data_IF_928979777678
#
_entry.id   IF_928979777678
#
_cell.length_a   1.000
_cell.length_b   1.000
_cell.length_c   1.000
_cell.angle_alpha   90.00
_cell.angle_beta   90.00
_cell.angle_gamma   90.00
#
_symmetry.space_group_name_H-M   'P 1'
#
loop_
_entity.id
_entity.type
_entity.pdbx_description
1 polymer ?
#
# COMPACT_ATOMS: atom_id res chain seq x y z
N UNK A 1 0.37 -7.91 18.73
CA UNK A 1 -0.09 -8.58 17.83
C UNK A 1 -1.40 -8.33 16.99
N UNK A 2 -1.17 -8.50 15.57
CA UNK A 2 -1.84 -7.40 14.17
C UNK A 2 -1.66 -8.14 13.38
N UNK A 3 -3.11 -7.70 12.28
CA UNK A 3 -2.08 -7.57 10.97
C UNK A 3 -1.45 -6.17 10.29
N UNK A 4 -0.32 -6.28 10.01
CA UNK A 4 0.11 -5.03 9.20
C UNK A 4 -0.18 -5.25 7.53
N UNK A 5 -0.81 -3.89 7.55
CA UNK A 5 -0.81 -3.70 5.76
C UNK A 5 -0.27 -2.36 5.53
N UNK A 6 0.54 -2.62 4.72
CA UNK A 6 2.19 -1.64 3.79
C UNK A 6 1.39 -1.69 2.42
N UNK A 7 1.63 -0.25 2.21
CA UNK A 7 1.10 -0.02 0.77
C UNK A 7 2.55 0.88 0.34
N UNK A 8 3.48 0.17 -0.08
CA UNK A 8 4.54 1.32 -0.10
C UNK A 8 4.62 2.07 -1.50
N UNK A 9 6.38 2.08 -2.25
CA UNK A 9 6.29 2.57 -3.04
C UNK A 9 6.81 1.44 -4.22
N UNK A 10 7.78 0.55 -3.59
CA UNK A 10 8.23 -0.59 -4.58
C UNK A 10 6.80 -1.68 -4.49
N UNK A 11 6.62 -1.86 -3.20
CA UNK A 11 5.25 -3.07 -3.04
C UNK A 11 4.05 -2.75 -2.04
N UNK A 12 3.20 -3.22 -2.26
CA UNK A 12 2.35 -3.43 -0.99
C UNK A 12 2.41 -5.30 -0.49
N UNK A 13 1.84 -5.56 0.82
CA UNK A 13 1.97 -6.53 1.54
C UNK A 13 0.92 -6.80 2.77
N UNK A 14 0.49 -7.61 3.31
CA UNK A 14 0.00 -7.58 4.29
C UNK A 14 0.63 -8.99 4.93
N UNK A 15 1.01 -8.68 5.75
CA UNK A 15 2.10 -9.74 7.37
C UNK A 15 1.29 -9.73 8.43
N UNK A 16 0.80 -10.68 8.88
CA UNK A 16 0.47 -11.19 10.59
C UNK A 16 1.13 -11.00 11.04
N UNK A 17 1.22 -10.63 12.66
CA UNK A 17 1.97 -10.58 13.44
C UNK A 17 1.58 -10.93 14.66
N UNK A 18 2.63 -11.71 15.44
CA UNK A 18 1.61 -12.28 16.40
C UNK A 18 3.15 -13.12 17.69
N UNK A 19 2.77 -12.31 18.69
CA UNK A 19 3.79 -12.37 19.91
C UNK A 19 5.03 -11.24 19.77
N UNK A 20 5.46 -10.56 18.40
CA UNK A 20 6.12 -9.88 18.44
C UNK A 20 7.40 -10.34 16.92
N UNK A 21 6.46 -11.75 16.34
CA UNK A 21 7.20 -12.26 15.73
C UNK A 21 5.69 -11.95 14.25
N UNK A 22 6.68 -12.23 12.88
CA UNK A 22 6.14 -12.22 11.41
C UNK A 22 5.70 -13.41 10.91
N UNK A 23 4.50 -13.51 10.81
CA UNK A 23 4.44 -15.26 10.25
C UNK A 23 4.77 -15.49 8.36
N UNK A 24 5.34 -15.39 8.08
CA UNK A 24 6.19 -14.75 7.08
C UNK A 24 5.98 -16.17 6.03
N UNK A 25 5.03 -17.08 5.95
CA UNK A 25 4.39 -17.96 5.27
C UNK A 25 3.09 -17.27 5.36
N UNK A 26 2.33 -16.49 6.18
CA UNK A 26 1.13 -15.59 5.97
C UNK A 26 1.23 -14.75 5.34
N UNK A 27 2.60 -14.71 4.99
CA UNK A 27 2.61 -13.17 4.29
C UNK A 27 2.15 -12.63 2.70
N UNK A 28 1.60 -12.05 2.16
CA UNK A 28 0.89 -12.18 0.96
C UNK A 28 1.30 -10.59 0.29
N UNK A 29 2.07 -10.94 -0.94
CA UNK A 29 2.36 -9.42 -1.18
C UNK A 29 1.56 -8.92 -3.16
N UNK A 30 1.99 -7.61 -3.41
CA UNK A 30 2.05 -7.68 -4.84
C UNK A 30 3.01 -6.94 -5.00
N UNK A 31 3.27 -6.25 -6.43
CA UNK A 31 4.57 -5.82 -6.57
C UNK A 31 3.64 -4.37 -7.95
N UNK A 32 2.22 -4.05 -7.35
CA UNK A 32 1.61 -3.18 -7.39
C UNK A 32 1.56 -1.61 -6.33
N UNK A 33 2.57 -0.83 -6.60
CA UNK A 33 2.36 0.02 -5.74
C UNK A 33 2.91 1.00 -6.11
N UNK A 34 3.36 2.32 -4.69
CA UNK A 34 3.77 3.71 -5.13
C UNK A 34 3.96 3.94 -6.52
N UNK A 35 4.90 3.52 -7.23
CA UNK A 35 6.09 3.81 -8.12
C UNK A 35 5.14 3.34 -9.65
N UNK A 36 4.85 1.82 -9.23
CA UNK A 36 3.21 1.54 -10.16
C UNK A 36 3.01 2.72 -10.76
N UNK A 37 2.20 2.89 -9.40
CA UNK A 37 0.57 4.09 -9.71
C UNK A 37 1.66 5.43 -10.42
N UNK A 38 3.07 6.09 -10.06
CA UNK A 38 3.08 6.99 -10.95
C UNK A 38 3.46 7.01 -12.36
N UNK A 39 3.96 5.80 -12.47
CA UNK A 39 4.09 5.18 -14.14
C UNK A 39 2.52 5.13 -14.75
N UNK A 40 1.38 4.30 -14.28
CA UNK A 40 0.20 4.48 -14.63
C UNK A 40 -0.61 5.83 -14.50
N UNK A 41 -0.26 6.72 -13.88
CA UNK A 41 -0.85 7.82 -13.44
C UNK A 41 -0.10 8.86 -15.27
N UNK A 42 1.06 8.54 -15.40
CA UNK A 42 1.81 9.52 -16.60
C UNK A 42 0.94 8.78 -17.97
N UNK A 43 0.68 7.78 -18.10
CA UNK A 43 0.05 6.59 -19.18
C UNK A 43 -0.75 7.23 -19.26
N UNK A 44 -2.24 7.32 -18.51
CA UNK A 44 -3.24 8.08 -17.93
C UNK A 44 -2.81 9.50 -18.76
N UNK A 45 -2.62 10.85 -18.11
CA UNK A 45 -2.54 11.36 -18.43
C UNK A 45 -1.93 12.11 -19.56
N UNK A 46 -1.00 11.20 -20.67
CA UNK A 46 -0.57 11.10 -21.75
C UNK A 46 -1.55 10.64 -22.69
N UNK A 47 -2.37 9.79 -22.45
CA UNK A 47 -3.98 9.96 -23.32
C UNK A 47 -4.90 10.82 -22.42
N UNK A 48 -5.15 11.58 -21.68
CA UNK A 48 -6.13 12.32 -21.87
C UNK A 48 -5.49 13.82 -22.32
N UNK A 49 -4.44 14.14 -21.82
CA UNK A 49 -3.91 15.38 -21.96
C UNK A 49 -2.48 15.18 -23.89
N UNK A 50 -3.04 14.61 -24.78
CA UNK A 50 -1.59 14.37 -25.82
C UNK A 50 -1.23 15.94 -26.25
N UNK A 51 -1.65 17.03 -26.30
CA UNK A 51 -0.84 18.27 -26.35
C UNK A 51 -0.26 18.73 -25.04
N UNK A 52 -0.36 18.73 -24.23
CA UNK A 52 0.48 18.73 -22.84
C UNK A 52 1.96 17.69 -23.15
N UNK A 53 3.16 17.97 -23.26
CA UNK A 53 4.32 17.53 -23.37
C UNK A 53 4.61 16.43 -22.01
N UNK A 54 3.81 15.89 -21.37
CA UNK A 54 3.70 14.79 -20.09
C UNK A 54 4.52 14.07 -20.15
N UNK A 55 4.98 13.32 -21.53
CA UNK A 55 5.81 12.40 -21.75
C UNK A 55 7.25 12.95 -21.18
N UNK A 56 7.47 13.91 -21.44
CA UNK A 56 8.77 14.97 -20.76
C UNK A 56 8.76 15.15 -19.72
N UNK A 57 7.41 15.08 -18.84
CA UNK A 57 7.76 15.34 -17.12
C UNK A 57 8.45 14.47 -16.45
N UNK A 58 9.37 15.67 -15.62
CA UNK A 58 10.25 14.07 -14.43
C UNK A 58 9.51 13.37 -13.54
N UNK A 59 9.77 12.38 -13.11
CA UNK A 59 8.87 11.26 -12.50
C UNK A 59 8.91 12.28 -10.80
N UNK A 60 9.38 13.28 -10.40
CA UNK A 60 9.17 13.57 -9.32
C UNK A 60 8.01 14.60 -9.43
N UNK A 61 7.91 15.34 -10.58
CA UNK A 61 6.55 15.42 -11.00
C UNK A 61 5.51 15.07 -10.82
N UNK A 62 5.08 13.77 -11.41
CA UNK A 62 4.01 12.76 -11.68
C UNK A 62 3.78 12.05 -10.13
N UNK A 63 4.75 12.19 -9.53
CA UNK A 63 5.02 11.71 -8.00
C UNK A 63 4.28 12.87 -6.94
N UNK A 64 4.56 14.06 -7.42
CA UNK A 64 3.86 15.09 -6.59
C UNK A 64 2.59 15.54 -6.85
N UNK A 65 1.92 15.29 -8.16
CA UNK A 65 1.29 15.01 -9.23
C UNK A 65 0.18 14.53 -8.08
N UNK A 66 0.63 13.15 -8.37
CA UNK A 66 -0.16 11.57 -7.70
C UNK A 66 -0.63 12.50 -6.24
N UNK A 67 0.56 12.60 -5.11
CA UNK A 67 0.24 12.64 -3.83
C UNK A 67 -0.67 14.13 -3.52
N UNK A 68 -0.88 15.03 -4.51
CA UNK A 68 -1.49 16.06 -4.08
C UNK A 68 -3.03 16.14 -5.09
N UNK A 69 -2.93 15.33 -5.71
CA UNK A 69 -4.53 15.58 -6.72
C UNK A 69 -4.99 14.18 -6.80
N UNK A 70 -4.23 12.58 -6.41
CA UNK A 70 -5.25 11.86 -6.34
C UNK A 70 -5.73 10.91 -5.41
N UNK A 71 -6.85 10.03 -5.62
CA UNK A 71 -7.81 9.80 -4.21
C UNK A 71 -8.58 8.27 -4.20
N UNK A 72 -8.83 7.87 -3.53
CA UNK A 72 -9.41 6.26 -3.83
C UNK A 72 -10.82 6.54 -3.79
N UNK A 73 -11.51 6.57 -5.10
CA UNK A 73 -13.09 6.42 -4.96
C UNK A 73 -13.53 5.16 -3.78
N UNK A 74 -14.74 4.93 -3.41
CA UNK A 74 -15.40 4.30 -3.26
C UNK A 74 -16.51 3.40 -3.92
N UNK A 75 -17.03 3.79 -4.77
CA UNK A 75 -17.63 3.13 -6.16
C UNK A 75 -17.14 3.66 -7.40
N UNK A 76 -16.01 3.27 -7.77
CA UNK A 76 -15.07 3.08 -8.50
C UNK A 76 -15.62 3.42 -10.20
N UNK A 77 -16.76 2.34 -10.18
CA UNK A 77 -17.23 1.92 -11.37
C UNK A 77 -18.68 3.74 -11.51
N UNK A 78 -19.08 3.83 -10.51
CA UNK A 78 -19.98 4.76 -10.42
C UNK A 78 -19.28 6.22 -10.90
N UNK A 79 -18.18 6.04 -10.51
CA UNK A 79 -17.25 7.60 -10.56
C UNK A 79 -16.72 8.28 -11.99
N UNK A 80 -16.60 6.72 -12.32
CA UNK A 80 -16.00 6.27 -13.85
C UNK A 80 -17.24 6.85 -14.79
N UNK A 81 -18.62 6.25 -14.71
CA UNK A 81 -19.42 7.14 -15.39
C UNK A 81 -20.44 8.03 -15.66
N UNK A 82 -20.70 8.77 -14.07
CA UNK A 82 -20.51 9.90 -14.16
C UNK A 82 -19.66 10.63 -13.41
N UNK A 83 -19.04 12.11 -14.65
CA UNK A 83 -18.34 12.72 -14.29
C UNK A 83 -18.92 13.92 -13.54
N UNK A 84 -20.04 14.03 -12.68
CA UNK A 84 -20.60 15.01 -11.96
C UNK A 84 -20.41 14.54 -10.44
N UNK A 85 -19.76 13.17 -10.60
CA UNK A 85 -19.28 12.65 -8.87
C UNK A 85 -18.15 13.46 -8.68
N UNK A 86 -17.25 13.60 -9.64
CA UNK A 86 -15.97 13.88 -9.53
C UNK A 86 -15.49 15.57 -9.79
N UNK A 87 -14.72 16.07 -9.29
CA UNK A 87 -14.24 17.10 -9.55
C UNK A 87 -13.19 17.62 -10.02
N UNK A 88 -13.10 18.14 -10.79
CA UNK A 88 -11.54 18.17 -11.73
C UNK A 88 -10.17 18.90 -10.65
N UNK A 89 -9.29 18.74 -10.97
CA UNK A 89 -7.92 19.69 -10.33
C UNK A 89 -7.11 19.96 -11.27
N UNK A 90 -6.85 20.92 -11.26
CA UNK A 90 -5.63 21.88 -11.91
C UNK A 90 -4.43 21.90 -10.79
N UNK A 91 -3.30 20.82 -11.94
CA UNK A 91 -1.87 21.13 -11.51
C UNK A 91 -0.59 21.82 -12.06
N UNK A 92 -0.35 22.59 -11.20
CA UNK A 92 0.72 23.67 -12.16
C UNK A 92 1.85 22.89 -12.55
N UNK A 93 2.66 22.59 -13.85
CA UNK A 93 3.54 21.82 -14.12
C UNK A 93 5.10 22.19 -14.76
N UNK A 94 4.70 24.00 -14.69
CA UNK A 94 5.89 25.02 -14.86
C UNK A 94 5.87 25.95 -15.50
N UNK A 95 6.60 27.24 -15.15
CA UNK A 95 6.42 28.29 -15.94
C UNK A 95 4.83 28.98 -16.10
N UNK A 96 3.98 29.08 -15.38
CA UNK A 96 2.10 28.92 -15.22
C UNK A 96 1.53 27.84 -16.36
N UNK A 97 2.08 26.86 -16.94
CA UNK A 97 1.29 25.71 -17.14
C UNK A 97 0.55 25.01 -16.56
N UNK A 98 -0.93 25.07 -16.63
CA UNK A 98 -1.44 24.11 -15.70
C UNK A 98 -1.94 22.74 -16.22
N UNK A 99 -1.57 21.62 -16.04
CA UNK A 99 -2.77 20.25 -16.16
C UNK A 99 -3.86 20.11 -15.54
N UNK A 100 -5.20 20.15 -15.49
CA UNK A 100 -6.37 19.90 -15.57
C UNK A 100 -6.67 18.01 -16.01
N UNK A 101 -6.72 17.36 -14.65
CA UNK A 101 -7.19 16.19 -14.55
C UNK A 101 -8.13 15.71 -13.66
N UNK A 102 -9.14 14.64 -14.40
CA UNK A 102 -10.67 14.71 -14.10
C UNK A 102 -10.50 13.40 -13.47
N UNK A 103 -10.57 11.99 -14.14
CA UNK A 103 -10.87 10.85 -13.97
C UNK A 103 -9.56 9.78 -13.42
N UNK A 104 -8.63 10.70 -13.89
CA UNK A 104 -7.15 10.03 -13.47
C UNK A 104 -6.95 10.17 -11.96
N UNK A 105 -7.18 11.23 -11.67
CA UNK A 105 -7.21 11.21 -9.79
C UNK A 105 -7.80 10.14 -9.17
N UNK A 106 -8.99 9.43 -9.57
CA UNK A 106 -9.29 7.94 -8.61
C UNK A 106 -8.89 6.65 -9.71
N UNK A 107 -8.70 7.02 -10.80
CA UNK A 107 -8.39 5.70 -11.62
C UNK A 107 -6.60 5.75 -11.29
N UNK A 108 -5.90 6.10 -10.96
CA UNK A 108 -4.43 5.89 -10.67
C UNK A 108 -4.07 5.23 -9.26
N UNK A 109 -5.01 5.55 -8.62
CA UNK A 109 -4.38 4.40 -7.15
C UNK A 109 -5.54 3.16 -7.20
N UNK A 110 -6.66 3.39 -8.35
CA UNK A 110 -7.10 2.11 -8.22
C UNK A 110 -6.82 0.59 -8.51
N UNK A 111 -5.57 0.33 -9.01
CA UNK A 111 -4.84 -0.56 -9.21
C UNK A 111 -4.27 -1.30 -8.29
N UNK A 112 -4.36 -0.98 -7.21
CA UNK A 112 -3.81 -1.33 -5.51
C UNK A 112 -5.17 -2.11 -5.18
N UNK A 113 -6.56 -1.97 -5.50
CA UNK A 113 -7.44 -2.56 -5.19
C UNK A 113 -7.88 -3.64 -6.16
N UNK A 114 -7.72 -2.79 -7.98
CA UNK A 114 -8.07 -4.10 -9.09
C UNK A 114 -6.39 -3.88 -9.88
N UNK A 115 -5.76 -4.89 -9.45
CA UNK A 115 -4.58 -4.92 -10.72
C UNK A 115 -4.51 -5.42 -11.77
N UNK A 116 -6.01 -6.02 -12.18
CA UNK A 116 -6.21 -6.43 -13.10
C UNK A 116 -6.36 -4.91 -14.57
N UNK A 117 -6.44 -3.74 -14.07
CA UNK A 117 -6.43 -2.63 -14.79
C UNK A 117 -5.27 -2.37 -15.40
N UNK A 118 -3.58 -3.06 -14.54
CA UNK A 118 -2.54 -3.30 -15.01
C UNK A 118 -2.35 -4.15 -15.94
N UNK A 119 -3.51 -4.78 -16.04
CA UNK A 119 -2.64 -6.12 -16.43
C UNK A 119 -2.26 -7.16 -15.77
N UNK A 120 -2.31 -7.01 -14.40
CA UNK A 120 -2.02 -8.32 -13.25
C UNK A 120 -3.06 -9.15 -13.05
N UNK A 121 -2.83 -10.40 -13.22
CA UNK A 121 -3.90 -11.26 -12.68
C UNK A 121 -3.80 -11.27 -11.38
N UNK A 122 -3.04 -10.66 -10.13
CA UNK A 122 -2.86 -11.00 -8.91
C UNK A 122 -4.58 -10.01 -7.73
N UNK A 123 -4.59 -10.79 -6.47
CA UNK A 123 -5.65 -9.82 -6.02
C UNK A 123 -5.05 -8.55 -5.49
N UNK A 124 -6.32 -7.63 -5.25
CA UNK A 124 -5.87 -6.62 -4.96
C UNK A 124 -5.15 -6.76 -3.33
N UNK A 125 -5.46 -5.34 -2.54
CA UNK A 125 -4.84 -5.50 -1.22
C UNK A 125 -5.65 -5.89 -0.58
N UNK A 126 -7.10 -5.50 -0.14
CA UNK A 126 -8.05 -5.84 0.75
C UNK A 126 -8.50 -7.63 0.46
N UNK A 127 -7.94 -8.43 -0.76
CA UNK A 127 -8.17 -10.00 -0.72
C UNK A 127 -6.76 -10.54 -0.05
N UNK A 128 -5.75 -9.66 -0.54
CA UNK A 128 -4.24 -10.05 -0.14
C UNK A 128 -4.26 -10.00 1.74
N UNK A 129 -4.70 -8.97 2.48
CA UNK A 129 -5.15 -9.12 3.94
C UNK A 129 -5.89 -9.92 4.13
N UNK A 130 -6.80 -10.40 3.62
CA UNK A 130 -8.28 -11.54 3.89
C UNK A 130 -7.24 -12.49 3.82
N UNK A 131 -6.50 -12.97 2.97
CA UNK A 131 -5.91 -14.18 2.55
C UNK A 131 -4.32 -14.31 4.05
N UNK A 132 -3.92 -13.27 4.38
CA UNK A 132 -3.03 -13.15 5.02
C UNK A 132 -3.49 -13.67 6.96
N UNK A 133 -5.22 -13.13 6.99
CA UNK A 133 -6.09 -13.64 8.09
C UNK A 133 -6.34 -14.71 8.09
N UNK A 134 -6.77 -15.71 6.81
CA UNK A 134 -7.08 -16.76 6.61
C UNK A 134 -5.77 -17.79 6.85
N UNK A 135 -4.93 -17.70 6.44
CA UNK A 135 -3.55 -18.79 6.72
C UNK A 135 -2.95 -18.52 8.19
N UNK A 136 -4.05 -17.70 9.46
CA UNK A 136 -3.56 -17.86 10.50
C UNK A 136 -4.37 -18.81 11.01
N UNK A 137 -4.02 -19.88 12.09
CA UNK A 137 -5.17 -20.37 12.69
C UNK A 137 -6.28 -19.70 13.33
N UNK A 138 -7.74 -20.34 13.58
CA UNK A 138 -9.06 -19.01 13.77
C UNK A 138 -9.34 -18.81 15.21
N UNK A 139 -8.54 -19.53 16.23
CA UNK A 139 -8.11 -18.89 17.45
C UNK A 139 -7.74 -17.31 17.70
N UNK A 140 -6.55 -17.51 16.62
CA UNK A 140 -6.03 -15.89 16.32
C UNK A 140 -6.51 -14.99 15.50
N UNK A 141 -7.27 -15.42 14.34
CA UNK A 141 -7.79 -14.34 13.05
C UNK A 141 -8.69 -13.16 13.75
N UNK A 142 -9.71 -13.30 14.79
CA UNK A 142 -10.04 -12.63 15.44
C UNK A 142 -9.42 -11.36 16.03
N UNK A 143 -8.65 -11.93 16.81
CA UNK A 143 -7.46 -11.32 17.21
C UNK A 143 -6.70 -10.29 16.21
N UNK A 144 -6.15 -10.94 15.45
CA UNK A 144 -5.38 -10.18 14.32
C UNK A 144 -5.96 -9.30 13.62
N UNK A 145 -7.53 -9.54 12.97
CA UNK A 145 -8.44 -8.30 12.32
C UNK A 145 -9.02 -7.00 13.20
N UNK A 146 -8.91 -7.71 14.70
CA UNK A 146 -9.38 -6.31 15.80
C UNK A 146 -8.02 -5.05 15.67
N UNK A 147 -7.23 -5.63 15.26
CA UNK A 147 -6.05 -4.57 14.96
C UNK A 147 -5.18 -4.53 13.70
N UNK A 148 -5.86 -3.98 12.27
CA UNK A 148 -5.02 -4.19 11.32
C UNK A 148 -4.27 -2.76 11.16
N UNK A 149 -3.01 -2.86 11.40
CA UNK A 149 -2.05 -1.83 11.40
C UNK A 149 -1.55 -1.33 9.61
N UNK A 150 -2.07 0.06 9.76
CA UNK A 150 -1.57 0.72 8.13
C UNK A 150 0.03 1.39 8.10
N UNK A 151 0.64 1.10 6.97
CA UNK A 151 1.42 1.70 7.04
C UNK A 151 2.30 2.12 5.33
N UNK A 152 3.12 2.89 5.01
CA UNK A 152 3.70 3.03 4.30
C UNK A 152 2.90 4.20 2.92
N UNK A 153 3.90 4.98 2.21
CA UNK A 153 3.06 6.34 1.84
C UNK A 153 1.96 5.95 0.69
N UNK A 154 1.56 5.11 0.21
CA UNK A 154 0.79 4.88 -0.93
C UNK A 154 -0.91 4.86 0.66
N UNK A 155 -0.96 4.33 1.56
CA UNK A 155 -1.83 4.71 1.85
C UNK A 155 -2.49 6.15 2.69
N UNK A 156 -1.76 6.92 2.29
CA UNK A 156 -2.32 8.63 2.56
C UNK A 156 -2.72 8.86 1.57
N UNK A 157 -3.40 8.18 0.29
CA UNK A 157 -4.56 8.80 -0.12
C UNK A 157 -5.64 8.72 0.56
N UNK A 158 -6.28 10.27 -0.02
CA UNK A 158 -7.58 10.73 1.15
C UNK A 158 -8.41 9.09 0.41
N UNK A 159 -9.81 8.73 1.33
CA UNK A 159 -10.34 7.49 0.96
C UNK A 159 -9.41 6.26 0.92
N UNK A 160 -8.35 6.15 1.31
CA UNK A 160 -7.90 4.65 1.46
C UNK A 160 -8.41 3.82 2.21
N UNK A 161 -7.93 4.26 3.61
CA UNK A 161 -9.10 3.50 4.78
C UNK A 161 -10.26 3.25 4.63
N UNK A 162 -11.13 4.35 4.07
CA UNK A 162 -12.79 3.89 4.04
C UNK A 162 -12.60 2.48 3.25
N UNK A 163 -12.23 2.80 1.75
CA UNK A 163 -12.02 1.45 0.89
C UNK A 163 -11.84 0.18 1.35
N UNK A 164 -10.53 0.29 1.86
CA UNK A 164 -9.77 -0.97 2.41
C UNK A 164 -10.77 -1.58 3.20
N UNK A 165 -11.44 -1.01 4.13
CA UNK A 165 -12.31 -1.20 5.30
C UNK A 165 -13.32 -2.02 5.00
N UNK A 166 -14.02 -1.14 3.85
CA UNK A 166 -15.30 -1.67 3.45
C UNK A 166 -15.05 -2.91 2.52
N UNK A 167 -13.77 -3.29 1.27
CA UNK A 167 -13.41 -4.12 0.68
C UNK A 167 -12.82 -5.04 1.90
N UNK A 168 -12.36 -5.29 2.77
CA UNK A 168 -12.28 -6.33 3.48
C UNK A 168 -13.07 -6.85 4.32
N UNK A 169 -13.58 -5.63 4.78
CA UNK A 169 -15.29 -6.50 4.88
C UNK A 169 -16.07 -6.84 4.06
N UNK A 170 -16.36 -6.84 3.23
CA UNK A 170 -16.36 -7.22 2.20
C UNK A 170 -16.32 -8.68 1.35
N UNK A 171 -14.40 -8.84 1.88
CA UNK A 171 -14.03 -10.25 1.84
C UNK A 171 -14.51 -11.19 3.26
N UNK A 172 -14.15 -10.54 4.32
CA UNK A 172 -14.99 -11.73 5.51
C UNK A 172 -16.25 -11.83 5.08
N UNK A 173 -17.42 -10.92 4.92
CA UNK A 173 -18.45 -11.70 4.98
C UNK A 173 -18.84 -12.77 3.55
N UNK A 174 -18.07 -12.06 2.27
CA UNK A 174 -18.55 -13.42 1.29
C UNK A 174 -17.50 -14.72 1.38
N UNK A 175 -16.75 -14.78 2.31
CA UNK A 175 -16.15 -16.02 3.00
C UNK A 175 -17.15 -16.41 3.96
N UNK A 176 -17.61 -16.27 4.69
CA UNK A 176 -18.53 -16.82 5.61
C UNK A 176 -18.03 -16.70 6.90
N UNK A 177 -17.37 -14.98 6.90
CA UNK A 177 -16.84 -14.97 8.39
C UNK A 177 -17.80 -13.20 8.97
N UNK A 178 -18.86 -13.56 8.93
CA UNK A 178 -19.52 -12.21 8.88
C UNK A 178 -19.40 -11.16 10.64
N UNK A 179 -18.90 -12.36 11.03
CA UNK A 179 -18.73 -11.80 12.73
C UNK A 179 -17.23 -10.92 13.01
N UNK A 180 -16.70 -11.30 12.13
CA UNK A 180 -15.44 -10.85 11.95
C UNK A 180 -15.30 -9.18 11.11
N UNK A 181 -15.15 -8.69 12.07
CA UNK A 181 -15.30 -7.02 12.09
C UNK A 181 -13.47 -6.42 12.14
N UNK A 182 -12.96 -6.22 10.79
CA UNK A 182 -11.66 -5.64 11.04
C UNK A 182 -11.49 -3.92 11.30
N UNK A 183 -10.41 -4.11 12.45
CA UNK A 183 -10.75 -2.27 12.60
C UNK A 183 -9.32 -1.99 12.32
N UNK A 184 -8.88 -0.85 11.17
CA UNK A 184 -8.00 -0.23 10.65
C UNK A 184 -7.51 0.85 11.66
N UNK A 185 -6.11 0.57 12.17
CA UNK A 185 -5.33 1.52 12.62
C UNK A 185 -4.42 2.16 11.83
N UNK A 186 -4.80 3.49 11.87
CA UNK A 186 -3.84 4.46 10.45
C UNK A 186 -3.16 5.62 11.64
N UNK A 187 -2.35 5.62 12.02
CA UNK A 187 -1.63 6.53 12.61
C UNK A 187 -1.10 7.41 11.61
N UNK A 188 -0.97 8.64 12.11
CA UNK A 188 -0.85 10.24 11.31
C UNK A 188 0.37 10.18 10.64
N UNK A 189 1.72 9.25 11.44
CA UNK A 189 3.14 9.23 11.08
C UNK A 189 2.94 7.76 10.00
N UNK A 190 2.09 7.19 9.74
CA UNK A 190 2.02 5.65 8.88
C UNK A 190 2.96 5.97 7.40
N UNK A 191 3.25 6.96 7.24
CA UNK A 191 3.98 6.90 5.72
C UNK A 191 5.26 7.10 5.56
N UNK A 192 5.93 6.96 7.37
CA UNK A 192 7.42 6.99 7.93
C UNK A 192 7.37 6.49 9.01
N UNK A 193 6.16 4.97 9.16
CA UNK A 193 6.11 4.01 10.31
C UNK A 193 7.12 3.30 10.14
N UNK A 194 7.57 2.94 8.83
CA UNK A 194 8.25 1.60 9.38
C UNK A 194 9.89 2.02 9.30
N UNK A 195 10.45 3.36 9.45
CA UNK A 195 11.92 3.93 9.43
C UNK A 195 11.59 4.46 11.08
N UNK A 196 10.68 4.96 11.78
CA UNK A 196 10.75 5.38 12.75
C UNK A 196 10.64 4.04 13.32
N UNK A 197 10.16 2.90 13.07
CA UNK A 197 10.00 1.45 13.65
C UNK A 197 11.50 0.84 14.10
N UNK A 198 12.11 1.48 12.68
CA UNK A 198 13.99 1.09 12.78
C UNK A 198 14.49 1.66 13.63
N UNK A 199 14.32 3.37 13.66
CA UNK A 199 15.26 3.93 14.60
C UNK A 199 14.84 4.15 15.68
N UNK A 200 13.46 2.87 16.33
CA UNK A 200 13.33 2.66 17.94
C UNK A 200 13.37 1.45 18.32
N UNK A 201 13.81 0.78 17.05
CA UNK A 201 14.56 -0.74 17.52
C UNK A 201 16.02 -0.93 17.83
N UNK A 202 16.67 -0.13 16.44
CA UNK A 202 18.08 0.21 16.72
C UNK A 202 18.51 1.04 17.74
N UNK A 203 17.95 1.74 18.86
CA UNK A 203 17.82 2.42 19.59
C UNK A 203 17.97 1.27 21.04
N UNK A 204 17.51 0.61 20.63
CA UNK A 204 17.13 -0.40 22.08
C UNK A 204 18.41 -1.20 22.39
N UNK A 205 19.26 -1.31 23.82
CA UNK A 205 20.49 -1.81 23.76
C UNK A 205 20.19 -3.03 23.80
N UNK A 206 19.62 -3.98 23.38
CA UNK A 206 19.27 -5.31 23.16
C UNK A 206 19.63 -5.61 21.95
N UNK A 207 19.30 -4.27 21.29
CA UNK A 207 19.81 -4.35 19.29
C UNK A 207 21.07 -4.88 19.00
N UNK A 208 22.01 -4.78 19.64
CA UNK A 208 23.37 -5.13 19.56
C UNK A 208 23.59 -7.15 19.82
N UNK A 209 22.41 -7.79 20.00
CA UNK A 209 22.32 -8.89 20.30
C UNK A 209 22.06 -9.70 19.40
N UNK A 210 21.36 -8.77 18.44
CA UNK A 210 20.50 -9.86 17.01
C UNK A 210 21.25 -8.60 15.51
N UNK A 211 22.19 -7.97 15.69
CA UNK A 211 23.22 -7.57 14.67
C UNK A 211 23.93 -8.25 14.12
N UNK A 212 24.56 -8.34 12.36
CA UNK A 212 25.71 -9.32 12.59
C UNK A 212 26.59 -8.38 11.94
N UNK A 213 27.79 -8.46 12.48
CA UNK A 213 29.10 -7.91 12.49
C UNK A 213 30.04 -8.36 11.28
N UNK A 214 30.61 -7.26 10.54
CA UNK A 214 31.62 -7.56 9.19
C UNK A 214 32.58 -8.86 9.87
N UNK A 215 32.82 -9.15 10.91
CA UNK A 215 34.09 -10.38 11.31
C UNK A 215 33.21 -11.45 11.11
N UNK A 216 31.92 -11.52 11.55
CA UNK A 216 31.15 -12.73 11.69
C UNK A 216 30.77 -12.77 10.06
N UNK A 217 30.22 -12.20 9.17
CA UNK A 217 29.66 -12.27 8.04
C UNK A 217 31.21 -12.64 7.20
N UNK A 218 32.91 -12.12 7.27
CA UNK A 218 33.61 -13.09 6.57
C UNK A 218 33.86 -14.12 7.00
N UNK A 219 33.74 -14.38 8.33
CA UNK A 219 34.29 -16.17 8.58
C UNK A 219 32.92 -16.91 7.45
N UNK A 220 31.62 -16.46 8.14
CA UNK A 220 30.43 -17.63 7.83
C UNK A 220 29.79 -17.00 6.65
N UNK A 221 29.89 -16.14 5.96
CA UNK A 221 29.63 -15.87 4.27
C UNK A 221 28.18 -15.32 4.47
N UNK A 222 27.34 -15.60 3.21
CA UNK A 222 26.01 -15.15 3.30
C UNK A 222 25.30 -16.11 4.28
N UNK A 223 25.15 -17.17 4.64
CA UNK A 223 24.35 -18.05 5.31
C UNK A 223 24.26 -17.80 6.74
N UNK A 224 24.77 -16.83 7.21
CA UNK A 224 24.49 -16.51 8.57
C UNK A 224 23.90 -15.06 8.28
N UNK A 225 23.55 -14.31 7.30
CA UNK A 225 22.44 -13.57 7.14
C UNK A 225 21.07 -14.25 7.46
N UNK A 226 20.86 -15.06 7.03
CA UNK A 226 19.77 -15.84 6.85
C UNK A 226 19.56 -16.63 8.00
N UNK A 227 20.51 -16.67 9.10
CA UNK A 227 20.15 -17.45 10.41
C UNK A 227 20.31 -16.28 11.52
N UNK A 228 20.18 -15.27 10.85
CA UNK A 228 20.26 -13.78 11.75
C UNK A 228 18.94 -13.04 11.80
N UNK A 229 18.33 -13.44 10.86
CA UNK A 229 17.43 -12.39 10.19
C UNK A 229 16.04 -13.31 9.52
N UNK A 230 16.29 -14.42 9.93
CA UNK A 230 15.15 -15.02 9.03
C UNK A 230 14.18 -16.33 10.27
#
# INVERSE_FOLDING_TARGET
SGLAVEAGAGVCHATPIYGGHSWHKATFRQDVAGSTLSRYLRDLLVTACPNIGVQALPHKTITQLKKRCCYVSLDFEGDLHNPARHHPASFCVGKGCYLRITSERFCCPEPIFQPCLLGQSGPGLAALAFQALQKMPPTLRTRLANTVVLAGGSTLFPGFIQRLDLELEGQCRRHGYPALRPHLVANPGRGSAVWTGGSMVASLGSFQCDWMTRAMYQECGSRLVHEVFN
#
